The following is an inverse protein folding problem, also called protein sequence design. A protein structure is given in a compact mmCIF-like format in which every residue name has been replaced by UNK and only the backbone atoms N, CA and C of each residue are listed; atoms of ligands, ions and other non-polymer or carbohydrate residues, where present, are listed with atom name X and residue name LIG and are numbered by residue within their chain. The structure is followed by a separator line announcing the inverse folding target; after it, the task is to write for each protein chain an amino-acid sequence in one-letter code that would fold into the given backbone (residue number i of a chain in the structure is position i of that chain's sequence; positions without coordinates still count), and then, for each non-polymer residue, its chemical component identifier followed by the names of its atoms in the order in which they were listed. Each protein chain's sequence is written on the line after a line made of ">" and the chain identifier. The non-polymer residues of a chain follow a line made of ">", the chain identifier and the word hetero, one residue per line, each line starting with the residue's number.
data_IF_799930370336
#
_entry.id   IF_799930370336
#
_cell.length_a   1.000
_cell.length_b   1.000
_cell.length_c   1.000
_cell.angle_alpha   90.00
_cell.angle_beta   90.00
_cell.angle_gamma   90.00
#
_symmetry.space_group_name_H-M   'P 1'
#
loop_
_entity.id
_entity.type
_entity.pdbx_description
1 polymer ?
#
# COMPACT_ATOMS: atom_id res chain seq x y z
N UNK A 1 29.36 -119.85 -36.03
CA UNK A 1 30.53 -118.81 -35.17
C UNK A 1 29.73 -118.24 -33.92
N UNK A 2 29.71 -118.79 -32.91
CA UNK A 2 29.42 -118.75 -31.53
C UNK A 2 29.92 -117.80 -31.17
N UNK A 3 29.72 -116.43 -30.51
CA UNK A 3 30.37 -115.54 -30.33
C UNK A 3 29.78 -116.54 -28.30
N UNK A 4 30.70 -116.56 -27.69
CA UNK A 4 30.79 -116.85 -26.40
C UNK A 4 30.99 -115.20 -25.18
N UNK A 5 29.99 -114.55 -25.31
CA UNK A 5 29.99 -113.25 -24.77
C UNK A 5 30.17 -113.92 -23.19
N UNK A 6 31.12 -114.03 -22.27
CA UNK A 6 31.46 -113.93 -21.18
C UNK A 6 30.91 -113.10 -20.02
N UNK A 7 29.57 -113.74 -19.49
CA UNK A 7 28.62 -112.94 -18.61
C UNK A 7 30.05 -112.89 -17.72
N UNK A 8 30.03 -111.43 -17.14
CA UNK A 8 30.69 -110.77 -15.90
C UNK A 8 30.02 -111.10 -14.81
N UNK A 9 30.65 -111.24 -13.73
CA UNK A 9 30.69 -111.97 -12.38
C UNK A 9 29.68 -111.29 -12.29
N UNK A 10 28.47 -110.80 -11.49
CA UNK A 10 27.23 -110.64 -11.07
C UNK A 10 27.61 -109.12 -10.20
N UNK A 11 28.40 -109.04 -9.08
CA UNK A 11 29.51 -108.43 -8.56
C UNK A 11 29.77 -107.19 -9.22
N UNK A 12 30.48 -107.62 -10.29
CA UNK A 12 31.06 -106.35 -11.39
C UNK A 12 30.34 -105.59 -11.86
N UNK A 13 28.94 -106.19 -12.79
CA UNK A 13 27.90 -105.49 -13.02
C UNK A 13 27.11 -104.48 -11.94
N UNK A 14 27.21 -105.27 -10.39
CA UNK A 14 26.78 -103.96 -9.76
C UNK A 14 27.59 -102.81 -9.50
N UNK A 15 28.72 -103.34 -9.44
CA UNK A 15 29.70 -101.95 -9.54
C UNK A 15 29.74 -100.36 -9.97
N UNK A 16 30.11 -101.56 -11.38
CA UNK A 16 29.51 -100.40 -12.53
C UNK A 16 28.11 -99.58 -12.78
N UNK A 17 26.85 -100.47 -12.04
CA UNK A 17 25.92 -99.71 -12.11
C UNK A 17 26.14 -98.96 -10.79
N UNK A 18 26.90 -98.96 -10.11
CA UNK A 18 27.09 -98.21 -8.94
C UNK A 18 27.98 -96.72 -9.59
N UNK A 19 28.84 -96.98 -9.77
CA UNK A 19 29.92 -95.75 -10.45
C UNK A 19 29.19 -95.23 -11.62
N UNK A 20 28.49 -95.63 -12.00
CA UNK A 20 27.17 -94.47 -13.40
C UNK A 20 26.13 -93.90 -12.49
N UNK A 21 25.69 -94.44 -11.13
CA UNK A 21 24.41 -93.54 -10.70
C UNK A 21 25.12 -92.83 -10.04
N UNK A 22 26.38 -93.10 -9.61
CA UNK A 22 27.60 -91.87 -8.62
C UNK A 22 27.57 -90.88 -9.73
N UNK A 23 27.99 -91.44 -11.08
CA UNK A 23 28.80 -90.22 -12.23
C UNK A 23 27.67 -89.33 -12.31
N UNK A 24 26.40 -90.18 -12.54
CA UNK A 24 25.07 -89.49 -12.87
C UNK A 24 24.31 -88.24 -12.21
N UNK A 25 24.67 -88.92 -10.75
CA UNK A 25 24.00 -87.80 -9.68
C UNK A 25 25.20 -86.39 -9.25
N UNK A 26 26.55 -87.07 -9.57
CA UNK A 26 27.36 -85.55 -9.53
C UNK A 26 27.36 -84.98 -10.72
N UNK A 27 26.96 -85.19 -11.58
CA UNK A 27 26.73 -84.52 -13.15
C UNK A 27 25.73 -83.85 -13.02
N UNK A 28 24.25 -84.44 -12.57
CA UNK A 28 23.04 -83.73 -12.43
C UNK A 28 23.62 -82.33 -11.13
N UNK A 29 24.44 -82.90 -9.54
CA UNK A 29 24.81 -81.91 -9.23
C UNK A 29 25.27 -80.96 -9.75
N UNK A 30 26.40 -81.00 -10.61
CA UNK A 30 27.17 -79.89 -11.41
C UNK A 30 26.73 -78.88 -11.75
N UNK A 31 25.46 -79.83 -12.70
CA UNK A 31 24.45 -78.80 -13.45
C UNK A 31 23.88 -77.88 -13.19
N UNK A 32 22.99 -78.53 -11.89
CA UNK A 32 22.33 -77.89 -10.98
C UNK A 32 22.99 -76.67 -10.35
N UNK A 33 23.99 -76.77 -9.72
CA UNK A 33 24.54 -75.90 -9.03
C UNK A 33 25.60 -74.48 -10.50
N UNK A 34 25.87 -75.03 -11.39
CA UNK A 34 25.59 -73.98 -12.87
C UNK A 34 24.45 -73.26 -12.91
N UNK A 35 23.63 -73.77 -13.35
CA UNK A 35 22.19 -73.29 -13.65
C UNK A 35 21.99 -72.68 -12.39
N UNK A 36 22.33 -72.64 -11.04
CA UNK A 36 22.04 -72.04 -9.76
C UNK A 36 23.43 -71.08 -9.56
N UNK A 37 24.40 -70.77 -9.94
CA UNK A 37 25.06 -69.78 -10.49
C UNK A 37 24.52 -68.85 -11.03
N UNK A 38 24.05 -69.14 -12.47
CA UNK A 38 23.83 -68.40 -13.27
C UNK A 38 22.84 -67.20 -13.18
N UNK A 39 22.06 -68.00 -12.44
CA UNK A 39 20.40 -67.78 -12.00
C UNK A 39 20.79 -66.72 -11.01
N UNK A 40 21.71 -66.73 -10.35
CA UNK A 40 22.44 -66.01 -8.89
C UNK A 40 23.01 -64.69 -9.55
N UNK A 41 23.39 -64.77 -10.86
CA UNK A 41 24.65 -63.53 -11.38
C UNK A 41 23.00 -63.29 -12.18
N UNK A 42 22.27 -63.61 -12.33
CA UNK A 42 21.41 -62.42 -13.23
C UNK A 42 20.53 -61.60 -12.25
N UNK A 43 20.62 -62.32 -11.38
CA UNK A 43 19.13 -61.66 -10.29
C UNK A 43 19.85 -60.32 -9.59
N UNK A 44 21.74 -60.69 -9.38
CA UNK A 44 22.47 -59.41 -8.72
C UNK A 44 22.33 -58.55 -10.04
N UNK A 45 22.33 -58.52 -11.11
CA UNK A 45 22.23 -57.74 -12.22
C UNK A 45 21.37 -56.73 -12.21
N UNK A 46 20.08 -58.02 -12.45
CA UNK A 46 18.69 -57.10 -12.46
C UNK A 46 18.43 -56.07 -11.39
N UNK A 47 18.91 -56.47 -10.07
CA UNK A 47 18.84 -55.92 -8.88
C UNK A 47 19.75 -54.57 -8.80
N UNK A 48 21.25 -54.72 -9.29
CA UNK A 48 22.35 -53.65 -9.06
C UNK A 48 21.41 -52.32 -10.36
N UNK A 49 20.84 -53.05 -11.48
CA UNK A 49 20.10 -52.29 -12.66
C UNK A 49 18.58 -51.43 -11.92
N UNK A 50 18.10 -52.49 -11.22
CA UNK A 50 16.78 -51.53 -10.49
C UNK A 50 17.21 -50.59 -9.35
N UNK A 51 18.46 -50.48 -8.71
CA UNK A 51 19.03 -49.53 -7.78
C UNK A 51 19.44 -48.41 -8.14
N UNK A 52 20.41 -48.61 -9.50
CA UNK A 52 20.78 -47.52 -9.97
C UNK A 52 19.70 -46.29 -10.44
N UNK A 53 18.62 -47.04 -11.26
CA UNK A 53 17.47 -46.60 -12.18
C UNK A 53 16.78 -45.54 -10.80
N UNK A 54 16.63 -46.29 -9.43
CA UNK A 54 15.78 -45.65 -8.49
C UNK A 54 17.05 -44.40 -8.19
N UNK A 55 18.16 -44.69 -8.05
CA UNK A 55 19.14 -43.49 -7.51
C UNK A 55 19.32 -42.61 -8.53
N UNK A 56 19.21 -42.45 -9.85
CA UNK A 56 19.00 -41.43 -11.09
C UNK A 56 17.45 -40.68 -10.50
N UNK A 57 16.80 -41.60 -10.32
CA UNK A 57 14.93 -40.92 -10.14
C UNK A 57 15.21 -39.85 -8.83
N UNK A 58 16.13 -40.36 -8.18
CA UNK A 58 15.49 -39.80 -6.74
C UNK A 58 16.70 -38.70 -6.75
N UNK A 59 17.65 -38.53 -7.86
CA UNK A 59 18.39 -37.22 -7.68
C UNK A 59 17.77 -36.46 -8.42
N UNK A 60 16.96 -36.71 -9.74
CA UNK A 60 16.00 -35.89 -10.46
C UNK A 60 15.14 -35.12 -9.41
N UNK A 61 14.19 -36.05 -8.80
CA UNK A 61 13.43 -34.90 -7.98
C UNK A 61 14.14 -34.29 -7.07
N UNK A 62 15.70 -34.55 -6.04
CA UNK A 62 16.14 -33.80 -5.61
C UNK A 62 16.49 -32.69 -6.28
N UNK A 63 16.73 -32.35 -7.34
CA UNK A 63 17.18 -31.05 -8.67
C UNK A 63 16.37 -30.47 -8.97
N UNK A 64 14.96 -31.08 -9.59
CA UNK A 64 13.87 -30.42 -8.70
C UNK A 64 13.34 -29.28 -7.85
N UNK A 65 13.47 -29.93 -7.14
CA UNK A 65 12.98 -29.72 -5.41
C UNK A 65 13.69 -28.14 -5.12
N UNK A 66 14.96 -28.29 -5.35
CA UNK A 66 16.10 -26.99 -5.32
C UNK A 66 15.86 -26.38 -5.88
N UNK A 67 15.80 -26.23 -7.11
CA UNK A 67 14.97 -25.48 -7.86
C UNK A 67 13.62 -24.91 -8.30
N UNK A 68 12.60 -25.54 -7.46
CA UNK A 68 11.62 -25.21 -7.49
C UNK A 68 11.74 -24.07 -6.06
N UNK A 69 12.68 -24.31 -4.89
CA UNK A 69 12.96 -23.77 -3.63
C UNK A 69 13.49 -22.18 -4.13
N UNK A 70 14.72 -22.14 -5.18
CA UNK A 70 15.38 -21.23 -5.24
C UNK A 70 14.57 -20.08 -5.89
N UNK A 71 13.32 -20.75 -7.04
CA UNK A 71 12.78 -19.76 -7.78
C UNK A 71 11.67 -18.83 -6.51
N UNK A 72 11.05 -19.78 -5.42
CA UNK A 72 9.88 -19.24 -4.70
C UNK A 72 10.95 -18.39 -3.69
N UNK A 73 12.42 -18.42 -3.69
CA UNK A 73 13.08 -17.34 -3.18
C UNK A 73 13.32 -16.12 -3.62
N UNK A 74 13.50 -16.37 -4.61
CA UNK A 74 13.60 -15.44 -5.71
C UNK A 74 12.56 -14.39 -5.99
N UNK A 75 11.10 -15.27 -6.01
CA UNK A 75 10.11 -14.23 -5.76
C UNK A 75 9.41 -13.80 -4.49
N UNK A 76 10.21 -14.48 -3.57
CA UNK A 76 9.57 -13.53 -1.88
C UNK A 76 10.90 -12.64 -1.87
N UNK A 77 11.67 -12.68 -2.84
CA UNK A 77 12.69 -11.36 -2.13
C UNK A 77 12.92 -9.92 -3.48
N UNK A 78 11.63 -10.52 -4.43
CA UNK A 78 10.83 -9.63 -4.90
C UNK A 78 10.49 -9.11 -4.34
N UNK A 79 8.97 -9.55 -3.70
CA UNK A 79 7.95 -8.94 -2.97
C UNK A 79 8.51 -8.07 -2.05
N UNK A 80 9.58 -8.53 -1.04
CA UNK A 80 10.30 -7.88 -0.07
C UNK A 80 11.10 -6.48 -0.35
N UNK A 81 11.63 -6.59 -1.31
CA UNK A 81 12.16 -5.16 -2.28
C UNK A 81 11.09 -4.33 -2.54
N UNK A 82 9.86 -4.77 -3.46
CA UNK A 82 9.05 -3.71 -3.60
C UNK A 82 8.15 -3.53 -2.63
N UNK A 83 7.79 -3.63 -1.43
CA UNK A 83 7.61 -3.65 0.30
C UNK A 83 8.34 -2.35 0.53
N UNK A 84 9.50 -2.47 0.73
CA UNK A 84 10.57 -1.49 1.54
C UNK A 84 10.10 -0.38 -0.14
N UNK A 85 10.56 -0.39 -0.96
CA UNK A 85 10.11 0.87 -1.87
C UNK A 85 9.05 1.52 -1.67
N UNK A 86 7.73 0.91 -1.42
CA UNK A 86 6.58 1.56 -1.16
C UNK A 86 6.29 2.06 0.21
N UNK A 87 7.30 1.46 1.28
CA UNK A 87 7.07 1.74 2.14
C UNK A 87 8.48 3.08 2.57
N UNK A 88 9.15 3.40 1.63
CA UNK A 88 9.99 4.58 1.31
C UNK A 88 9.33 5.49 0.69
N UNK A 89 8.76 5.21 -0.32
CA UNK A 89 7.70 6.37 -1.20
C UNK A 89 6.60 7.07 0.22
N UNK A 90 6.16 6.36 1.01
CA UNK A 90 4.82 6.73 2.04
C UNK A 90 6.09 7.39 2.91
N UNK A 91 6.78 7.14 3.45
CA UNK A 91 7.59 7.87 4.23
C UNK A 91 7.86 9.23 3.88
N UNK A 92 8.30 9.58 2.25
CA UNK A 92 8.72 10.83 1.44
C UNK A 92 6.72 11.36 1.60
N UNK A 93 5.70 11.22 1.38
CA UNK A 93 4.48 11.51 1.67
C UNK A 93 4.31 11.83 2.71
N UNK A 94 4.64 11.10 4.23
CA UNK A 94 4.34 11.47 5.33
C UNK A 94 5.23 12.69 5.69
N UNK A 95 6.34 13.06 5.56
CA UNK A 95 7.32 13.87 5.41
C UNK A 95 7.18 15.25 5.35
N UNK A 96 6.35 14.98 3.59
CA UNK A 96 6.17 16.37 3.12
C UNK A 96 5.07 16.91 3.28
N UNK A 97 3.90 15.88 4.25
CA UNK A 97 2.65 16.74 4.52
C UNK A 97 2.76 16.87 6.19
N UNK A 98 3.79 16.03 7.18
CA UNK A 98 3.94 17.18 8.04
C UNK A 98 4.84 18.03 8.30
N UNK A 99 5.62 18.11 7.40
CA UNK A 99 6.47 19.48 6.92
C UNK A 99 5.51 20.65 6.52
N UNK A 100 4.26 20.12 5.78
CA UNK A 100 3.10 21.46 5.26
C UNK A 100 2.53 21.56 6.41
N UNK A 101 2.08 20.26 7.28
CA UNK A 101 1.26 21.32 8.13
C UNK A 101 2.16 21.40 9.55
N UNK A 102 3.33 21.50 9.80
CA UNK A 102 4.64 21.88 10.84
C UNK A 102 4.92 23.39 10.35
N UNK A 103 5.24 24.02 8.88
CA UNK A 103 5.00 25.28 8.27
C UNK A 103 3.57 26.06 8.29
N UNK A 104 2.79 25.54 8.39
CA UNK A 104 1.30 25.84 8.26
C UNK A 104 0.97 26.29 10.20
N UNK A 105 1.35 25.95 11.18
CA UNK A 105 1.58 25.69 12.21
C UNK A 105 2.47 26.91 13.04
N UNK A 106 3.81 26.48 12.19
CA UNK A 106 4.99 27.48 12.55
C UNK A 106 4.07 28.85 11.87
N UNK A 107 3.85 28.79 10.82
CA UNK A 107 2.98 30.62 10.34
C UNK A 107 2.26 30.89 11.38
N UNK A 108 1.20 29.79 12.00
CA UNK A 108 -0.13 29.78 12.76
C UNK A 108 0.87 30.35 14.32
N UNK A 109 2.05 29.82 14.49
CA UNK A 109 2.69 29.70 15.99
C UNK A 109 3.18 31.15 15.84
N UNK A 110 3.60 31.69 15.20
CA UNK A 110 4.68 32.87 15.33
C UNK A 110 4.47 34.26 14.68
N UNK A 111 3.07 33.81 14.73
CA UNK A 111 2.11 35.25 15.05
C UNK A 111 0.57 35.41 15.27
N UNK A 112 0.64 35.48 17.16
CA UNK A 112 -0.01 35.44 17.83
C UNK A 112 -0.77 36.83 17.98
N UNK A 113 -1.68 36.67 16.84
CA UNK A 113 -2.80 37.44 17.06
C UNK A 113 -3.99 36.70 15.90
N UNK A 114 -4.53 35.46 15.84
CA UNK A 114 -5.54 34.95 14.96
C UNK A 114 -6.85 36.16 15.05
N UNK A 115 -6.82 36.84 13.95
CA UNK A 115 -7.94 37.64 13.80
C UNK A 115 -8.66 37.90 12.55
N UNK A 116 -9.58 39.00 12.00
CA UNK A 116 -9.92 39.03 10.92
C UNK A 116 -9.34 39.13 9.95
N UNK A 117 -8.23 40.02 10.36
CA UNK A 117 -6.93 41.15 9.53
C UNK A 117 -6.17 39.87 9.06
N UNK A 118 -5.85 38.69 10.14
CA UNK A 118 -5.46 38.10 9.40
C UNK A 118 -5.65 37.17 8.72
N UNK A 119 -6.96 36.82 8.89
CA UNK A 119 -7.69 35.72 7.73
C UNK A 119 -7.51 36.48 6.47
N UNK A 120 -7.72 37.20 5.95
CA UNK A 120 -8.03 38.25 5.18
C UNK A 120 -7.19 38.35 4.32
N UNK A 121 -5.69 38.45 5.12
CA UNK A 121 -4.19 38.49 4.31
C UNK A 121 -3.85 36.89 4.08
N UNK A 122 -4.28 36.25 4.57
CA UNK A 122 -3.98 34.68 4.68
C UNK A 122 -4.81 34.38 3.27
N UNK A 123 -6.17 34.85 2.71
CA UNK A 123 -6.83 34.81 1.92
C UNK A 123 -6.44 35.95 0.25
N UNK A 124 -5.46 36.72 0.24
CA UNK A 124 -5.13 38.03 -0.58
C UNK A 124 -3.86 37.06 -0.44
N UNK A 125 -3.14 36.49 0.15
CA UNK A 125 -1.89 35.38 -0.64
C UNK A 125 -2.26 34.01 -1.39
N UNK A 126 -3.34 33.32 -0.91
CA UNK A 126 -3.72 32.74 -1.26
C UNK A 126 -4.43 32.16 -2.98
N UNK A 127 -4.60 33.77 -3.91
CA UNK A 127 -4.49 33.99 -4.91
C UNK A 127 -3.20 33.93 -6.20
N UNK A 128 -1.86 33.62 -5.07
CA UNK A 128 -1.04 33.24 -6.10
C UNK A 128 -0.62 34.43 -7.40
N UNK A 129 -1.00 35.45 -7.11
CA UNK A 129 -0.75 36.72 -7.79
C UNK A 129 0.89 37.05 -7.49
N UNK A 130 1.55 37.10 -7.32
CA UNK A 130 2.24 37.64 -6.72
C UNK A 130 2.61 38.98 -5.89
N UNK A 131 2.49 39.32 -4.66
CA UNK A 131 2.33 40.10 -3.95
C UNK A 131 3.09 41.32 -4.52
N UNK A 132 2.17 42.52 -5.59
CA UNK A 132 2.75 43.83 -5.84
C UNK A 132 2.06 44.05 -5.00
N UNK A 133 3.49 44.32 -4.37
CA UNK A 133 3.84 45.14 -2.82
C UNK A 133 3.04 46.49 -2.46
N UNK A 134 1.69 46.61 -3.64
CA UNK A 134 1.27 47.94 -3.58
C UNK A 134 -0.65 47.78 -3.89
N UNK A 135 -1.02 47.19 -3.78
CA UNK A 135 -2.21 46.52 -4.38
C UNK A 135 -3.03 46.53 -2.67
N UNK A 136 -3.67 47.71 -2.16
CA UNK A 136 -4.57 47.20 -1.21
C UNK A 136 -5.55 46.02 -1.12
N UNK A 137 -5.75 45.75 0.24
CA UNK A 137 -6.19 43.99 0.46
C UNK A 137 -7.95 44.27 -0.22
N UNK A 138 -8.15 45.46 -0.06
CA UNK A 138 -9.87 45.71 -0.50
C UNK A 138 -9.79 45.81 -1.78
N UNK A 139 -9.19 46.19 -2.81
CA UNK A 139 -9.06 45.73 -3.90
C UNK A 139 -9.00 43.99 -4.46
N UNK A 140 -8.40 43.22 -3.55
CA UNK A 140 -8.47 41.77 -3.54
C UNK A 140 -9.45 41.20 -3.38
N UNK A 141 -10.19 42.14 -2.52
CA UNK A 141 -11.59 41.46 -2.05
C UNK A 141 -12.55 42.00 -3.07
N UNK A 142 -12.45 43.38 -3.12
CA UNK A 142 -13.35 43.26 -4.06
C UNK A 142 -13.23 42.73 -5.77
N UNK A 143 -12.26 42.11 -6.28
CA UNK A 143 -11.88 41.13 -7.53
C UNK A 143 -12.66 40.13 -6.75
N UNK A 144 -12.29 39.33 -5.70
CA UNK A 144 -13.06 38.77 -5.30
C UNK A 144 -14.92 38.26 -5.75
N UNK A 145 -15.22 39.35 -4.81
CA UNK A 145 -16.81 39.95 -5.20
C UNK A 145 -16.89 39.63 -6.73
N UNK A 146 -16.23 39.96 -7.41
CA UNK A 146 -16.60 39.85 -9.20
C UNK A 146 -15.86 38.75 -9.75
N UNK A 147 -15.54 37.29 -8.95
CA UNK A 147 -15.28 36.13 -9.56
C UNK A 147 -16.80 34.94 -9.31
N UNK A 148 -17.05 34.53 -10.69
CA UNK A 148 -18.60 34.47 -10.78
C UNK A 148 -18.94 33.27 -10.27
N UNK A 149 -18.26 32.21 -9.14
CA UNK A 149 -18.52 30.96 -8.30
C UNK A 149 -18.70 31.95 -6.91
N UNK A 150 -17.87 33.04 -6.66
CA UNK A 150 -17.95 33.68 -5.44
C UNK A 150 -19.43 34.21 -5.56
N UNK A 151 -19.44 35.16 -6.58
CA UNK A 151 -20.78 36.14 -6.88
C UNK A 151 -22.16 35.40 -6.52
N UNK A 152 -21.93 33.90 -7.39
CA UNK A 152 -23.75 33.37 -6.80
C UNK A 152 -23.83 32.66 -5.53
N UNK A 153 -22.61 32.33 -4.91
CA UNK A 153 -22.21 32.45 -3.30
C UNK A 153 -23.41 33.49 -2.41
N UNK A 154 -22.29 34.85 -2.74
CA UNK A 154 -23.19 35.35 -2.53
C UNK A 154 -24.48 36.38 -2.97
N UNK A 155 -24.82 35.72 -4.20
CA UNK A 155 -26.55 36.13 -4.14
C UNK A 155 -27.45 35.11 -3.69
N UNK A 156 -26.84 33.70 -3.51
CA UNK A 156 -27.79 32.94 -2.64
C UNK A 156 -28.13 33.26 -1.11
N UNK A 157 -26.35 33.62 -0.47
CA UNK A 157 -26.23 33.95 0.56
C UNK A 157 -27.70 35.04 0.87
N UNK A 158 -27.47 36.50 -0.07
CA UNK A 158 -28.11 37.69 0.48
C UNK A 158 -29.71 37.16 0.00
N UNK A 159 -29.98 36.57 -0.62
CA UNK A 159 -31.52 36.27 -0.68
C UNK A 159 -31.85 35.32 0.48
N UNK A 160 -31.53 34.01 1.21
CA UNK A 160 -31.46 33.44 2.15
C UNK A 160 -31.71 34.24 3.64
N UNK A 161 -31.01 35.35 3.55
CA UNK A 161 -31.03 36.46 4.86
C UNK A 161 -31.90 37.54 4.60
N UNK A 162 -32.54 37.65 3.59
CA UNK A 162 -33.31 38.95 3.12
C UNK A 162 -32.13 40.22 2.86
N UNK A 163 -31.14 40.43 2.79
CA UNK A 163 -30.45 41.82 2.93
C UNK A 163 -29.85 41.97 1.23
N UNK A 164 -29.46 43.25 1.39
CA UNK A 164 -29.39 44.04 -0.02
C UNK A 164 -28.04 43.77 -0.30
N UNK A 165 -27.87 42.58 -1.86
CA UNK A 165 -26.32 42.62 -2.30
C UNK A 165 -25.77 43.29 -2.56
N UNK A 166 -26.16 44.53 -2.86
CA UNK A 166 -24.94 45.95 -3.12
C UNK A 166 -24.91 46.09 -1.57
N UNK A 167 -25.06 46.43 -0.58
CA UNK A 167 -25.04 46.46 0.28
C UNK A 167 -23.86 45.58 1.11
N UNK A 168 -24.00 44.40 0.85
CA UNK A 168 -22.86 43.30 1.42
C UNK A 168 -21.64 43.52 0.34
N UNK A 169 -21.73 43.68 -0.98
CA UNK A 169 -20.60 43.88 -1.55
C UNK A 169 -20.20 44.98 -1.62
N UNK A 170 -20.11 46.18 -1.23
CA UNK A 170 -19.67 47.45 -0.75
C UNK A 170 -19.27 47.32 0.89
N UNK A 171 -19.71 46.57 1.59
CA UNK A 171 -18.88 46.21 2.80
C UNK A 171 -17.23 45.51 2.36
N UNK A 172 -17.97 44.60 1.54
CA UNK A 172 -16.74 43.36 1.59
C UNK A 172 -15.07 44.38 1.06
N UNK A 173 -15.55 45.50 0.25
CA UNK A 173 -13.99 46.61 0.01
C UNK A 173 -13.79 47.21 1.14
N UNK A 174 -14.53 47.05 2.19
CA UNK A 174 -14.27 47.97 3.57
C UNK A 174 -13.61 46.91 4.58
N UNK A 175 -13.79 45.84 4.40
CA UNK A 175 -13.43 44.68 5.81
C UNK A 175 -11.88 44.90 6.20
N UNK A 176 -10.84 45.08 5.38
CA UNK A 176 -10.05 45.25 5.44
C UNK A 176 -9.13 46.83 6.19
N UNK A 177 -10.35 47.57 5.97
CA UNK A 177 -9.90 48.86 6.73
C UNK A 177 -10.88 48.59 8.29
N UNK A 178 -12.06 48.10 8.41
CA UNK A 178 -12.52 47.89 9.62
C UNK A 178 -12.21 46.68 9.97
N UNK A 179 -11.18 45.93 9.91
CA UNK A 179 -10.31 44.95 10.53
C UNK A 179 -9.03 45.41 11.33
N UNK A 180 -8.50 47.11 10.43
CA UNK A 180 -7.62 47.36 10.93
C UNK A 180 -7.73 48.25 11.97
N UNK A 181 -8.77 48.83 11.88
CA UNK A 181 -8.50 49.81 13.13
C UNK A 181 -8.81 48.80 14.94
N UNK A 182 -9.35 47.30 14.92
CA UNK A 182 -9.43 47.02 15.75
C UNK A 182 -8.31 46.05 16.45
N UNK A 183 -7.75 46.27 17.76
CA UNK A 183 -6.79 44.81 18.25
C UNK A 183 -7.75 43.58 18.88
N UNK A 184 -8.40 42.85 17.66
CA UNK A 184 -9.34 41.93 17.78
C UNK A 184 -8.03 40.42 18.14
N UNK A 185 -7.81 40.56 19.20
CA UNK A 185 -6.13 39.91 19.76
C UNK A 185 -7.01 38.78 19.92
N UNK A 186 -7.55 37.57 19.45
CA UNK A 186 -7.53 36.24 19.74
C UNK A 186 -7.10 35.13 19.21
N UNK A 187 -7.01 33.68 19.94
CA UNK A 187 -6.17 32.60 19.42
C UNK A 187 -6.96 31.82 18.72
N UNK A 188 -8.36 31.91 17.81
CA UNK A 188 -8.80 32.14 16.44
C UNK A 188 -9.49 32.83 15.79
N UNK A 189 -10.36 33.02 14.51
CA UNK A 189 -11.03 33.95 14.11
C UNK A 189 -12.06 34.08 14.72
N UNK A 190 -12.63 35.20 15.40
CA UNK A 190 -13.82 35.72 16.00
C UNK A 190 -14.18 36.61 15.05
N UNK A 191 -15.63 36.47 14.83
CA UNK A 191 -16.40 37.52 14.62
C UNK A 191 -17.25 38.02 15.50
N UNK A 192 -17.16 39.29 16.32
CA UNK A 192 -17.52 39.68 17.21
C UNK A 192 -18.93 40.94 16.80
N UNK A 193 -20.33 40.47 17.02
CA UNK A 193 -21.25 41.44 16.65
C UNK A 193 -21.02 43.01 16.91
N UNK A 194 -20.34 43.16 18.25
CA UNK A 194 -19.98 44.66 18.75
C UNK A 194 -19.49 45.70 17.66
N UNK A 195 -18.04 44.83 17.02
CA UNK A 195 -17.27 45.11 15.95
C UNK A 195 -17.30 45.42 14.77
N UNK A 196 -18.73 45.09 14.16
CA UNK A 196 -18.83 44.44 12.84
C UNK A 196 -20.15 45.06 12.62
N UNK A 197 -21.06 45.95 11.58
CA UNK A 197 -22.06 46.05 11.06
C UNK A 197 -22.94 44.63 10.56
N UNK A 198 -23.76 44.38 10.36
CA UNK A 198 -25.14 43.16 9.87
C UNK A 198 -24.29 42.64 8.43
N UNK A 199 -24.20 43.76 7.70
CA UNK A 199 -23.38 43.35 5.96
C UNK A 199 -22.20 42.70 6.27
N UNK A 200 -21.37 43.66 7.36
CA UNK A 200 -19.60 42.91 7.34
C UNK A 200 -20.21 41.82 7.51
N UNK A 201 -20.53 41.28 8.76
CA UNK A 201 -21.09 40.04 9.20
C UNK A 201 -20.97 38.84 8.42
N UNK A 202 -22.20 39.33 7.91
CA UNK A 202 -22.67 38.38 6.51
C UNK A 202 -21.60 38.49 5.57
N UNK A 203 -21.00 39.14 5.20
CA UNK A 203 -19.58 39.21 4.38
C UNK A 203 -18.61 38.34 4.96
N UNK A 204 -18.33 38.29 6.14
CA UNK A 204 -17.24 37.58 6.58
C UNK A 204 -17.30 36.80 6.61
N UNK A 205 -18.08 35.95 7.24
CA UNK A 205 -18.82 34.59 7.43
C UNK A 205 -19.02 34.09 6.22
N UNK A 206 -19.40 34.71 4.88
CA UNK A 206 -18.91 34.02 3.67
C UNK A 206 -18.20 33.83 3.10
N UNK A 207 -17.05 34.95 3.12
CA UNK A 207 -15.72 34.84 2.64
C UNK A 207 -15.04 33.25 3.16
N UNK A 208 -14.68 33.69 4.85
CA UNK A 208 -14.25 32.41 5.36
C UNK A 208 -14.87 31.49 5.36
N UNK A 209 -16.46 31.04 5.34
CA UNK A 209 -16.74 29.27 4.24
C UNK A 209 -16.55 29.19 3.50
N UNK A 210 -16.32 30.26 2.29
CA UNK A 210 -16.26 30.03 0.86
C UNK A 210 -13.87 29.44 1.04
N UNK A 211 -13.56 29.73 2.06
CA UNK A 211 -12.02 29.50 1.77
C UNK A 211 -11.84 28.34 3.07
N UNK A 212 -13.10 27.73 3.63
CA UNK A 212 -12.88 26.81 4.40
C UNK A 212 -12.06 27.01 5.70
N UNK A 213 -12.04 28.49 5.91
CA UNK A 213 -11.32 28.99 7.63
C UNK A 213 -12.54 29.41 8.58
N UNK A 214 -12.21 28.08 9.58
CA UNK A 214 -12.87 27.91 10.51
C UNK A 214 -12.99 29.49 11.59
N UNK A 215 -14.29 29.75 12.26
CA UNK A 215 -14.47 30.88 12.73
C UNK A 215 -15.29 30.79 13.93
N UNK A 216 -14.99 31.42 14.81
CA UNK A 216 -16.21 31.66 15.36
C UNK A 216 -16.92 32.72 16.37
N UNK A 217 -18.41 32.63 16.56
CA UNK A 217 -18.81 34.23 16.52
C UNK A 217 -19.87 34.27 17.99
N UNK A 218 -19.72 35.92 17.96
CA UNK A 218 -20.10 36.20 19.51
C UNK A 218 -21.35 37.85 18.90
N UNK A 219 -22.18 37.72 19.70
CA UNK A 219 -22.78 38.07 19.96
C UNK A 219 -22.51 39.79 20.59
N UNK A 220 -23.67 40.36 20.66
CA UNK A 220 -22.95 41.44 21.26
C UNK A 220 -23.36 41.92 23.17
N UNK A 221 -23.31 40.36 23.74
CA UNK A 221 -23.00 40.40 24.98
C UNK A 221 -21.54 40.07 25.03
N UNK A 222 -21.11 39.67 23.90
CA UNK A 222 -19.72 38.68 24.11
C UNK A 222 -20.00 37.18 24.94
N UNK A 223 -20.62 36.10 24.04
CA UNK A 223 -20.78 35.17 24.64
C UNK A 223 -20.80 34.70 23.42
N UNK A 224 -20.14 33.44 23.37
CA UNK A 224 -19.88 32.48 21.79
C UNK A 224 -21.48 31.95 21.34
N UNK A 225 -22.09 32.24 20.79
CA UNK A 225 -23.04 31.50 20.25
C UNK A 225 -23.45 30.81 18.53
N UNK A 226 -24.14 30.45 18.10
CA UNK A 226 -24.37 29.82 16.70
C UNK A 226 -24.07 30.89 16.24
N UNK A 227 -23.70 30.74 14.73
CA UNK A 227 -23.51 32.20 14.02
C UNK A 227 -25.08 31.99 12.96
N UNK A 228 -25.77 33.67 13.24
CA UNK A 228 -26.71 33.53 13.36
C UNK A 228 -27.78 33.54 11.73
N UNK A 229 -26.60 33.62 10.75
CA UNK A 229 -26.94 34.04 9.53
C UNK A 229 -26.16 32.43 8.30
N UNK A 230 -27.86 32.12 7.82
CA UNK A 230 -26.96 31.37 6.56
C UNK A 230 -26.12 31.89 5.24
N UNK A 231 -25.60 30.69 5.38
CA UNK A 231 -24.04 30.57 4.44
C UNK A 231 -24.29 30.11 3.24
N UNK A 232 -24.29 30.13 2.09
CA UNK A 232 -24.42 29.51 0.68
C UNK A 232 -23.18 28.35 0.81
N UNK A 233 -22.37 27.32 0.34
CA UNK A 233 -21.65 27.17 0.19
C UNK A 233 -20.97 26.81 -1.38
N UNK A 234 -19.48 26.19 -1.99
CA UNK A 234 -19.44 26.09 -2.75
C UNK A 234 -20.28 25.22 -3.52
#
# INVERSE_FOLDING_TARGET
>A
MISSFRRLPPRILTNIKIQKRLFWSFFIKEKKDKKSAEAHDLVTSVISKKLFVTDLTIKQIYDEHIQKLEAKNKEMMKIYADCIQKSEEHKEEIDDEHNFLARSEEVFQLRRVCNVRSALEYIRSWKGEDPLLYEPVDKVLEKLSNDQRFKECLINTCEMNNVNMEAVKKCIGGLYHTSSKGLHGYYKVVICEKDWVVNEIIALGLIFKYYGIPFDYMNKEGHLVQFPYKLASR
#
